data_IF_261112778250
#
_entry.id   IF_261112778250
#
_cell.length_a   1.000
_cell.length_b   1.000
_cell.length_c   1.000
_cell.angle_alpha   90.00
_cell.angle_beta   90.00
_cell.angle_gamma   90.00
#
_symmetry.space_group_name_H-M   'P 1'
#
loop_
_entity.id
_entity.type
_entity.pdbx_description
1 polymer ?
#
# COMPACT_ATOMS: atom_id res chain seq x y z
N UNK A 1 -22.22 13.65 -16.82
CA UNK A 1 -21.22 13.28 -15.81
C UNK A 1 -20.01 12.69 -16.67
N UNK A 2 -19.04 13.05 -16.23
CA UNK A 2 -17.51 13.50 -16.67
C UNK A 2 -16.95 11.91 -16.91
N UNK A 3 -17.21 10.86 -17.58
CA UNK A 3 -16.75 9.87 -17.93
C UNK A 3 -15.33 9.26 -17.20
N UNK A 4 -14.82 10.19 -17.37
CA UNK A 4 -13.35 9.51 -16.47
C UNK A 4 -13.06 10.00 -15.35
N UNK A 5 -14.44 10.72 -14.78
CA UNK A 5 -14.38 10.53 -13.21
C UNK A 5 -14.97 9.82 -12.65
N UNK A 6 -15.68 9.25 -13.67
CA UNK A 6 -16.47 7.69 -13.15
C UNK A 6 -16.15 6.69 -13.15
N UNK A 7 -14.52 6.88 -14.60
CA UNK A 7 -13.56 5.56 -14.46
C UNK A 7 -12.86 5.37 -13.45
N UNK A 8 -12.62 6.65 -12.41
CA UNK A 8 -11.63 6.54 -11.38
C UNK A 8 -12.20 6.60 -10.47
N UNK A 9 -13.19 7.12 -10.13
CA UNK A 9 -13.87 6.29 -8.59
C UNK A 9 -14.28 5.50 -8.69
N UNK A 10 -14.22 4.57 -9.86
CA UNK A 10 -14.80 3.06 -10.11
C UNK A 10 -13.79 2.41 -9.51
N UNK A 11 -12.05 2.57 -10.21
CA UNK A 11 -11.06 2.16 -9.75
C UNK A 11 -10.77 2.12 -8.28
N UNK A 12 -11.18 3.64 -7.57
CA UNK A 12 -10.96 4.34 -6.15
C UNK A 12 -11.34 2.77 -5.18
N UNK A 13 -12.60 2.79 -5.86
CA UNK A 13 -13.69 1.83 -5.29
C UNK A 13 -13.65 0.40 -5.35
N UNK A 14 -12.92 -0.35 -6.46
CA UNK A 14 -12.20 -2.06 -6.49
C UNK A 14 -11.49 -1.62 -5.46
N UNK A 15 -10.01 -1.11 -5.79
CA UNK A 15 -8.93 -1.23 -5.11
C UNK A 15 -9.37 -0.73 -3.05
N UNK A 16 -10.31 -0.18 -3.08
CA UNK A 16 -11.01 -0.39 -1.41
C UNK A 16 -11.30 -1.71 -1.35
N UNK A 17 -12.24 -2.14 -1.99
CA UNK A 17 -12.86 -3.44 -2.20
C UNK A 17 -11.73 -4.49 -1.69
N UNK A 18 -11.12 -4.58 -2.40
CA UNK A 18 -9.71 -5.54 -2.61
C UNK A 18 -9.02 -5.48 -1.30
N UNK A 19 -8.71 -4.14 -0.99
CA UNK A 19 -7.54 -3.62 0.06
C UNK A 19 -8.29 -4.39 1.39
N UNK A 20 -9.86 -4.24 1.62
CA UNK A 20 -10.29 -4.56 2.84
C UNK A 20 -10.19 -5.98 3.04
N UNK A 21 -10.15 -6.78 1.94
CA UNK A 21 -10.58 -8.36 1.89
C UNK A 21 -8.87 -8.66 2.57
N UNK A 22 -8.08 -8.26 2.05
CA UNK A 22 -6.74 -8.02 2.42
C UNK A 22 -6.47 -7.98 4.00
N UNK A 23 -6.47 -6.80 4.25
CA UNK A 23 -6.65 -6.11 5.84
C UNK A 23 -7.69 -6.99 6.60
N UNK A 24 -8.64 -7.71 6.22
CA UNK A 24 -9.50 -8.93 7.29
C UNK A 24 -8.30 -10.60 7.35
N UNK A 25 -8.44 -10.84 6.00
CA UNK A 25 -7.34 -11.87 5.95
C UNK A 25 -6.45 -11.57 6.46
N UNK A 26 -5.22 -10.82 6.63
CA UNK A 26 -4.76 -10.42 7.56
C UNK A 26 -4.53 -10.43 9.00
N UNK A 27 -5.76 -9.63 9.46
CA UNK A 27 -6.45 -9.85 10.87
C UNK A 27 -6.76 -11.00 11.55
N UNK A 28 -7.68 -11.32 10.61
CA UNK A 28 -8.21 -13.23 11.29
C UNK A 28 -7.05 -14.01 11.28
N UNK A 29 -5.69 -13.89 10.63
CA UNK A 29 -4.68 -14.43 10.34
C UNK A 29 -4.63 -15.50 9.34
N UNK A 30 -5.09 -15.10 8.13
CA UNK A 30 -5.37 -16.28 7.34
C UNK A 30 -4.56 -15.96 5.86
N UNK A 31 -4.45 -17.01 5.31
CA UNK A 31 -4.10 -16.73 3.74
C UNK A 31 -4.90 -16.63 2.87
N UNK A 32 -4.79 -15.46 1.91
CA UNK A 32 -5.42 -15.20 1.22
C UNK A 32 -5.24 -16.00 -0.46
N UNK A 33 -6.39 -16.76 -0.37
CA UNK A 33 -6.04 -17.39 -2.08
C UNK A 33 -6.47 -16.73 -3.21
N UNK A 34 -5.44 -15.73 -3.92
CA UNK A 34 -4.74 -14.65 -4.78
C UNK A 34 -5.93 -14.93 -6.54
N UNK A 35 -6.08 -16.50 -6.78
CA UNK A 35 -6.45 -16.87 -7.82
C UNK A 35 -8.19 -16.71 -7.56
N UNK A 36 -8.46 -16.93 -6.68
CA UNK A 36 -9.81 -17.19 -6.14
C UNK A 36 -10.79 -15.56 -5.94
N UNK A 37 -9.54 -14.54 -5.44
CA UNK A 37 -10.18 -13.52 -5.28
C UNK A 37 -9.83 -12.83 -6.55
N UNK A 38 -9.07 -13.29 -7.21
CA UNK A 38 -8.81 -12.58 -8.65
C UNK A 38 -10.30 -13.01 -9.58
N UNK A 39 -10.60 -14.33 -9.36
CA UNK A 39 -11.55 -15.21 -10.60
C UNK A 39 -12.98 -14.38 -9.73
N UNK A 40 -13.22 -14.22 -8.22
CA UNK A 40 -14.39 -13.68 -8.18
C UNK A 40 -14.51 -11.75 -8.83
N UNK A 41 -13.55 -11.61 -7.99
CA UNK A 41 -13.59 -9.77 -8.98
C UNK A 41 -13.52 -9.93 -10.40
N UNK A 42 -12.89 -10.96 -11.03
CA UNK A 42 -13.44 -10.37 -12.61
C UNK A 42 -15.04 -11.15 -13.05
N UNK A 43 -15.87 -11.68 -12.44
CA UNK A 43 -17.06 -12.06 -12.25
C UNK A 43 -18.09 -10.96 -11.95
N UNK A 44 -17.60 -10.78 -10.73
CA UNK A 44 -18.49 -9.34 -10.35
C UNK A 44 -18.37 -8.13 -11.21
N UNK A 45 -17.19 -7.81 -11.75
CA UNK A 45 -17.31 -6.74 -11.88
C UNK A 45 -17.32 -6.70 -14.03
N UNK A 46 -17.06 -7.50 -14.23
CA UNK A 46 -17.21 -7.59 -15.54
C UNK A 46 -15.59 -7.10 -16.27
N UNK A 47 -14.65 -7.64 -15.37
CA UNK A 47 -13.46 -7.05 -16.07
C UNK A 47 -11.91 -8.25 -16.14
N UNK A 48 -11.25 -7.84 -16.64
CA UNK A 48 -9.88 -8.54 -17.29
C UNK A 48 -8.99 -9.05 -16.05
N UNK A 49 -8.23 -10.31 -15.88
CA UNK A 49 -7.74 -10.69 -14.92
C UNK A 49 -6.63 -9.99 -14.78
N UNK A 50 -6.25 -9.12 -15.70
CA UNK A 50 -4.64 -8.75 -15.60
C UNK A 50 -5.01 -7.14 -14.98
N UNK A 51 -6.16 -6.67 -14.92
CA UNK A 51 -6.57 -5.49 -14.29
C UNK A 51 -6.84 -5.44 -12.76
N UNK A 52 -7.43 -6.97 -12.22
CA UNK A 52 -7.61 -6.80 -10.89
C UNK A 52 -5.88 -7.71 -10.79
N UNK A 53 -4.84 -8.00 -11.09
CA UNK A 53 -3.73 -8.12 -10.82
C UNK A 53 -2.81 -6.98 -10.55
N UNK A 54 -3.05 -6.02 -11.51
CA UNK A 54 -2.24 -4.81 -11.44
C UNK A 54 -2.91 -3.86 -10.42
N UNK A 55 -4.12 -3.82 -9.67
CA UNK A 55 -4.90 -3.86 -8.72
C UNK A 55 -3.86 -3.76 -7.43
N UNK A 56 -4.00 -5.34 -7.46
CA UNK A 56 -3.68 -5.97 -6.21
C UNK A 56 -1.95 -5.96 -6.07
N UNK A 57 -1.27 -5.42 -7.14
CA UNK A 57 0.09 -5.63 -7.34
C UNK A 57 0.35 -3.83 -6.52
N UNK A 58 -0.64 -2.94 -7.33
CA UNK A 58 -0.37 -1.53 -6.07
C UNK A 58 -0.71 -1.79 -5.08
N UNK A 59 -1.39 -2.30 -4.30
CA UNK A 59 -1.54 -2.26 -3.00
C UNK A 59 -0.43 -3.31 -2.43
N UNK A 60 -0.74 -3.99 -2.70
CA UNK A 60 1.05 -4.53 -2.22
C UNK A 60 2.47 -3.85 -2.14
N UNK A 61 2.47 -2.86 -3.05
CA UNK A 61 3.85 -1.71 -3.20
C UNK A 61 3.47 -0.95 -1.93
N UNK A 62 2.28 -0.36 -2.07
CA UNK A 62 1.91 0.78 -1.05
C UNK A 62 1.97 0.03 0.09
N UNK A 63 1.80 -1.51 0.57
CA UNK A 63 1.84 -1.97 2.06
C UNK A 63 3.26 -2.27 2.29
N UNK A 64 4.06 -2.51 1.45
CA UNK A 64 5.60 -2.98 1.56
C UNK A 64 6.61 -1.89 2.58
N UNK A 65 5.85 -0.32 1.31
CA UNK A 65 6.18 1.02 1.44
C UNK A 65 6.11 1.37 3.19
N UNK A 66 4.36 1.07 3.33
CA UNK A 66 4.19 1.66 4.82
C UNK A 66 4.69 0.42 5.80
N UNK A 67 5.59 -0.92 5.42
CA UNK A 67 5.98 -1.45 6.75
C UNK A 67 7.48 -1.07 6.82
N UNK A 68 8.30 -0.94 5.68
CA UNK A 68 9.63 0.26 5.69
C UNK A 68 9.64 1.74 6.77
N UNK A 69 8.19 2.04 6.19
CA UNK A 69 8.46 2.99 7.12
C UNK A 69 7.76 3.02 8.41
N UNK A 70 6.95 2.14 8.97
CA UNK A 70 6.64 1.45 10.57
C UNK A 70 8.36 0.98 10.85
N UNK A 71 8.63 0.22 10.41
CA UNK A 71 9.99 -0.65 10.62
C UNK A 71 11.37 -0.02 10.78
N UNK A 72 11.38 1.09 10.24
CA UNK A 72 12.40 2.41 10.19
C UNK A 72 12.12 3.33 10.72
N UNK A 73 11.38 3.76 11.18
CA UNK A 73 11.29 4.85 12.16
C UNK A 73 12.07 4.97 13.77
N UNK A 74 13.12 4.49 12.81
CA UNK A 74 14.26 5.50 13.98
C UNK A 74 14.20 6.80 12.92
N UNK A 75 13.41 8.10 13.73
CA UNK A 75 13.56 9.50 13.75
C UNK A 75 14.99 9.61 13.17
N UNK A 76 15.54 9.90 12.02
CA UNK A 76 16.85 10.63 11.67
C UNK A 76 16.83 11.90 11.73
N UNK A 77 16.97 12.34 13.39
CA UNK A 77 17.36 13.45 13.68
C UNK A 77 18.41 13.86 12.95
N UNK A 78 18.23 14.98 12.14
CA UNK A 78 19.29 15.06 11.05
C UNK A 78 20.89 15.98 12.17
N UNK A 79 21.60 15.18 12.04
CA UNK A 79 22.69 15.34 12.92
C UNK A 79 23.38 16.49 13.68
N UNK A 80 22.38 17.18 14.85
CA UNK A 80 23.36 18.71 14.87
C UNK A 80 24.68 18.71 14.48
N UNK A 81 24.85 19.82 13.91
CA UNK A 81 25.46 20.14 13.80
C UNK A 81 26.81 20.78 14.99
N UNK A 82 27.30 20.22 15.91
CA UNK A 82 28.69 20.16 16.29
C UNK A 82 29.76 21.16 15.38
N UNK A 83 29.52 21.85 15.45
CA UNK A 83 30.65 23.07 15.13
C UNK A 83 31.84 22.94 16.43
N UNK A 84 31.89 21.89 16.51
CA UNK A 84 33.43 21.85 17.49
C UNK A 84 34.56 22.44 16.99
N UNK A 85 34.42 24.39 17.50
CA UNK A 85 35.56 24.48 17.40
C UNK A 85 36.15 24.65 19.08
N UNK A 86 37.57 23.76 18.40
CA UNK A 86 38.25 23.78 19.94
C UNK A 86 38.88 24.82 20.47
N UNK A 87 39.46 24.70 21.72
CA UNK A 87 40.54 24.80 22.32
C UNK A 87 40.60 24.98 23.72
N UNK A 88 40.18 24.41 24.94
CA UNK A 88 41.71 24.24 25.32
C UNK A 88 41.86 24.30 26.85
N UNK A 89 42.70 23.57 27.71
CA UNK A 89 42.81 23.66 29.19
C UNK A 89 43.41 24.65 29.92
N UNK A 90 43.43 25.36 31.07
CA UNK A 90 43.80 26.08 31.99
C UNK A 90 43.08 26.32 32.85
#
# INVERSE_FOLDING_TARGET
MDVIKSRREERITRMGIIQATLDKAFKDGLSVDYDFLIAQACKDWGCTWRYVQDIIKILRISLAFTIETNAGVKQIIPPEKKDGKKQGPG
#
